data_IF_972899107481
#
_entry.id   IF_972899107481
#
_cell.length_a   1.000
_cell.length_b   1.000
_cell.length_c   1.000
_cell.angle_alpha   90.00
_cell.angle_beta   90.00
_cell.angle_gamma   90.00
#
_symmetry.space_group_name_H-M   'P 1'
#
loop_
_entity.id
_entity.type
_entity.pdbx_description
1 polymer ?
#
# COMPACT_ATOMS: atom_id res chain seq x y z
N UNK A 1 14.94 -10.85 -22.43
CA UNK A 1 14.30 -10.86 -21.24
C UNK A 1 14.61 -10.35 -20.00
N UNK A 2 15.85 -9.93 -19.51
CA UNK A 2 15.46 -9.17 -18.59
C UNK A 2 15.25 -7.45 -18.91
N UNK A 3 15.06 -6.86 -20.18
CA UNK A 3 14.56 -5.70 -20.38
C UNK A 3 13.34 -5.67 -20.46
N UNK A 4 12.84 -6.60 -21.12
CA UNK A 4 11.37 -7.09 -21.18
C UNK A 4 10.79 -6.91 -19.24
N UNK A 5 11.11 -7.66 -18.51
CA UNK A 5 10.60 -7.71 -17.54
C UNK A 5 10.78 -6.07 -16.75
N UNK A 6 11.51 -5.21 -16.79
CA UNK A 6 12.22 -3.78 -16.87
C UNK A 6 10.94 -3.05 -17.05
N UNK A 7 10.89 -3.24 -18.28
CA UNK A 7 9.65 -2.64 -19.16
C UNK A 7 7.59 -2.98 -18.83
N UNK A 8 7.95 -4.16 -18.23
CA UNK A 8 6.67 -4.77 -17.81
C UNK A 8 6.01 -3.87 -16.67
N UNK A 9 7.63 -3.83 -15.19
CA UNK A 9 7.85 -3.35 -14.11
C UNK A 9 7.57 -1.98 -14.59
N UNK A 10 8.55 -1.08 -15.45
CA UNK A 10 7.88 0.55 -15.76
C UNK A 10 6.53 0.81 -15.35
N UNK A 11 6.05 -0.18 -16.49
CA UNK A 11 4.47 -0.05 -17.12
C UNK A 11 3.72 0.16 -16.35
N UNK A 12 3.74 -1.29 -15.30
CA UNK A 12 2.98 -1.88 -14.21
C UNK A 12 2.58 -0.42 -13.20
N UNK A 13 4.13 -0.10 -12.65
CA UNK A 13 3.78 1.56 -11.89
C UNK A 13 3.35 2.38 -12.66
N UNK A 14 3.35 2.32 -13.56
CA UNK A 14 2.98 4.14 -14.34
C UNK A 14 1.40 3.58 -14.23
N UNK A 15 1.17 2.63 -14.39
CA UNK A 15 -0.20 2.33 -14.74
C UNK A 15 -1.01 2.44 -13.03
N UNK A 16 -0.57 2.01 -11.87
CA UNK A 16 -0.61 1.93 -10.38
C UNK A 16 -0.95 3.27 -9.86
N UNK A 17 0.10 4.15 -10.84
CA UNK A 17 0.53 5.24 -9.94
C UNK A 17 -0.65 5.84 -10.44
N UNK A 18 -1.24 5.99 -11.72
CA UNK A 18 -2.28 6.72 -12.35
C UNK A 18 -3.71 6.28 -11.70
N UNK A 19 -3.59 4.90 -11.45
CA UNK A 19 -4.97 4.32 -10.26
C UNK A 19 -5.15 4.85 -8.99
N UNK A 20 -3.84 5.15 -8.41
CA UNK A 20 -3.60 5.86 -6.95
C UNK A 20 -3.85 7.10 -7.10
N UNK A 21 -3.59 8.48 -8.06
CA UNK A 21 -3.97 9.42 -8.52
C UNK A 21 -5.17 10.02 -8.47
N UNK A 22 -5.86 9.16 -9.29
CA UNK A 22 -7.41 8.89 -9.34
C UNK A 22 -8.04 9.24 -8.33
N UNK A 23 -7.78 7.99 -7.55
CA UNK A 23 -8.30 7.94 -5.94
C UNK A 23 -8.18 8.95 -5.44
N UNK A 24 -6.98 9.70 -4.93
CA UNK A 24 -6.62 10.41 -4.21
C UNK A 24 -7.31 12.02 -4.66
N UNK A 25 -7.09 11.91 -6.16
CA UNK A 25 -7.56 13.21 -6.17
C UNK A 25 -9.13 13.70 -6.48
N UNK A 26 -9.84 12.21 -6.51
CA UNK A 26 -11.07 12.56 -6.06
C UNK A 26 -11.61 12.65 -4.67
N UNK A 27 -10.90 12.01 -4.20
CA UNK A 27 -11.05 11.97 -2.55
C UNK A 27 -10.75 13.55 -1.93
N UNK A 28 -10.22 14.35 -2.75
CA UNK A 28 -9.59 15.34 -2.46
C UNK A 28 -8.81 15.26 -1.66
N UNK A 29 -7.81 14.21 -1.56
CA UNK A 29 -6.36 13.96 -0.45
C UNK A 29 -5.12 14.61 -1.03
N UNK A 30 -4.39 15.99 -0.32
CA UNK A 30 -3.34 16.14 -0.87
C UNK A 30 -2.21 15.38 -0.61
N UNK A 31 -1.63 14.78 -1.43
CA UNK A 31 -0.79 13.57 -1.47
C UNK A 31 0.65 13.86 -2.32
N UNK A 32 1.61 13.91 -1.82
CA UNK A 32 2.56 14.33 -2.75
C UNK A 32 3.27 13.37 -4.23
N UNK A 33 3.31 13.61 -4.93
CA UNK A 33 3.50 12.80 -6.21
C UNK A 33 4.62 11.94 -5.86
N UNK A 34 5.65 12.40 -4.98
CA UNK A 34 6.60 11.60 -4.37
C UNK A 34 6.47 10.34 -3.92
N UNK A 35 5.04 10.52 -3.11
CA UNK A 35 4.47 9.55 -2.03
C UNK A 35 4.01 8.09 -3.36
N UNK A 36 2.66 8.97 -3.79
CA UNK A 36 2.34 7.91 -4.58
C UNK A 36 3.06 7.25 -5.63
N UNK A 37 4.55 7.87 -6.28
CA UNK A 37 5.37 7.07 -6.77
C UNK A 37 6.05 5.57 -5.94
N UNK A 38 6.04 6.32 -4.19
CA UNK A 38 6.85 5.45 -3.56
C UNK A 38 6.09 4.10 -3.25
N UNK A 39 4.68 4.40 -3.23
CA UNK A 39 3.42 3.79 -3.28
C UNK A 39 3.27 2.72 -4.28
N UNK A 40 3.45 3.38 -5.25
CA UNK A 40 3.20 2.46 -6.97
C UNK A 40 4.40 1.38 -6.85
N UNK A 41 5.49 1.99 -6.51
CA UNK A 41 6.84 0.86 -6.23
C UNK A 41 6.38 -0.30 -5.80
N UNK A 42 5.65 -0.32 -4.46
CA UNK A 42 5.69 -1.23 -3.46
C UNK A 42 4.23 -2.12 -3.97
N UNK A 43 3.45 -1.43 -4.40
CA UNK A 43 2.24 -2.41 -5.16
C UNK A 43 2.59 -3.01 -6.43
N UNK A 44 3.44 -2.09 -7.35
CA UNK A 44 4.44 -3.07 -8.44
C UNK A 44 4.87 -4.12 -7.94
N UNK A 45 5.60 -4.24 -6.52
CA UNK A 45 6.39 -5.50 -5.52
C UNK A 45 5.68 -6.18 -5.70
N UNK A 46 4.38 -5.85 -4.96
CA UNK A 46 3.75 -7.16 -4.40
C UNK A 46 2.60 -7.57 -4.98
N UNK A 47 2.55 -7.35 -6.35
CA UNK A 47 1.77 -7.93 -7.42
C UNK A 47 2.66 -8.96 -8.20
N UNK A 48 3.82 -8.62 -8.22
CA UNK A 48 5.19 -9.43 -8.42
C UNK A 48 5.22 -10.32 -7.92
N UNK A 49 5.56 -10.38 -6.43
CA UNK A 49 5.50 -11.18 -5.38
C UNK A 49 3.76 -12.41 -4.83
N UNK A 50 3.06 -11.86 -5.43
CA UNK A 50 1.91 -12.47 -5.21
C UNK A 50 2.00 -13.46 -6.45
N UNK A 51 2.14 -13.50 -7.52
CA UNK A 51 2.61 -14.20 -8.71
C UNK A 51 3.18 -15.14 -8.50
N UNK A 52 4.52 -14.74 -7.38
CA UNK A 52 5.80 -15.75 -7.29
C UNK A 52 5.71 -16.55 -5.76
N UNK A 53 4.16 -15.97 -4.92
CA UNK A 53 3.84 -16.61 -3.73
C UNK A 53 4.71 -15.84 -2.82
N UNK A 54 5.09 -14.65 -2.34
CA UNK A 54 5.96 -14.38 -1.82
C UNK A 54 5.53 -12.73 -1.22
N UNK A 55 5.16 -12.65 -0.12
CA UNK A 55 4.31 -10.97 0.53
C UNK A 55 4.48 -10.71 1.71
N UNK A 56 4.29 -9.45 2.08
CA UNK A 56 4.72 -8.83 2.90
C UNK A 56 3.69 -9.02 3.80
N UNK A 57 3.89 -9.13 5.50
CA UNK A 57 3.30 -9.62 6.82
C UNK A 57 3.32 -8.32 7.23
N UNK A 58 1.95 -8.00 8.07
CA UNK A 58 1.80 -7.17 9.06
C UNK A 58 1.53 -8.19 10.39
N UNK A 59 1.80 -7.46 11.13
CA UNK A 59 1.70 -7.26 12.64
C UNK A 59 -0.20 -7.33 13.02
N UNK A 60 -1.07 -7.76 13.50
CA UNK A 60 -2.29 -7.94 13.98
C UNK A 60 -2.45 -6.58 14.81
N UNK A 61 -1.52 -5.59 15.51
CA UNK A 61 -1.35 -4.47 15.89
C UNK A 61 -1.46 -3.30 15.05
N UNK A 62 -0.66 -3.38 14.13
CA UNK A 62 -0.61 -2.63 12.61
C UNK A 62 -1.58 -2.94 12.04
N UNK A 63 -2.35 -3.81 11.47
CA UNK A 63 -3.74 -3.92 10.99
C UNK A 63 -4.08 -3.11 11.42
N UNK A 64 -4.90 -3.03 12.82
CA UNK A 64 -5.61 -2.62 13.93
C UNK A 64 -5.62 -1.19 13.55
N UNK A 65 -4.53 -0.82 14.06
CA UNK A 65 -4.04 0.75 14.15
C UNK A 65 -4.82 1.28 12.61
N UNK A 66 -4.09 0.83 11.54
CA UNK A 66 -4.74 1.47 10.14
C UNK A 66 -5.90 1.30 9.69
N UNK A 67 -6.38 0.11 10.52
CA UNK A 67 -8.13 -0.38 10.05
C UNK A 67 -8.83 0.85 10.23
N UNK A 68 -8.19 1.79 11.05
CA UNK A 68 -9.19 2.79 11.94
C UNK A 68 -8.57 4.13 11.13
N UNK A 69 -7.72 4.74 10.32
CA UNK A 69 -7.33 5.34 9.74
C UNK A 69 -8.04 5.84 8.58
N UNK A 70 -7.98 6.85 8.26
CA UNK A 70 -9.03 7.27 7.23
C UNK A 70 -8.96 7.24 6.06
N UNK A 71 -7.41 6.45 5.60
CA UNK A 71 -7.14 5.81 4.60
C UNK A 71 -7.32 4.97 3.89
N UNK A 72 -7.99 4.08 5.28
CA UNK A 72 -7.82 2.53 5.11
C UNK A 72 -8.97 2.23 3.99
N UNK A 73 -10.22 3.19 3.81
CA UNK A 73 -11.36 3.18 3.23
C UNK A 73 -10.75 3.09 1.36
N UNK A 74 -10.39 4.52 0.95
CA UNK A 74 -9.69 4.62 -0.11
C UNK A 74 -8.44 3.30 -0.54
N UNK A 75 -7.50 3.11 0.33
CA UNK A 75 -6.73 1.91 0.13
C UNK A 75 -7.40 0.79 -0.27
N UNK A 76 -8.74 0.80 0.35
CA UNK A 76 -9.51 -0.57 -0.16
C UNK A 76 -9.88 -1.22 -1.57
N UNK A 77 -10.29 0.08 -1.68
CA UNK A 77 -10.91 0.31 -3.10
C UNK A 77 -9.54 0.49 -4.42
N UNK A 78 -8.32 1.08 -4.10
CA UNK A 78 -7.19 1.11 -4.61
C UNK A 78 -6.85 -0.23 -4.86
N UNK A 79 -6.16 -1.04 -3.83
CA UNK A 79 -6.19 -2.62 -4.00
C UNK A 79 -7.29 -2.91 -4.55
N UNK A 80 -8.47 -3.14 -4.72
CA UNK A 80 -9.60 -4.17 -5.19
C UNK A 80 -9.87 -3.49 -6.24
N UNK A 81 -9.02 -2.50 -6.90
CA UNK A 81 -9.06 -2.35 -8.69
C UNK A 81 -7.82 -2.92 -8.99
N UNK A 82 -6.70 -2.42 -8.25
CA UNK A 82 -5.95 -3.43 -8.67
C UNK A 82 -5.64 -4.84 -8.63
N UNK A 83 -6.13 -5.47 -8.07
CA UNK A 83 -6.44 -7.00 -8.06
C UNK A 83 -7.33 -7.59 -8.89
N UNK A 84 -8.28 -6.38 -9.15
CA UNK A 84 -9.39 -6.68 -10.84
C UNK A 84 -8.25 -6.76 -12.05
N UNK A 85 -7.83 -5.77 -11.84
CA UNK A 85 -6.99 -5.32 -12.91
C UNK A 85 -5.99 -6.54 -13.77
N UNK A 86 -5.42 -6.83 -12.30
CA UNK A 86 -4.06 -7.67 -12.95
C UNK A 86 -4.11 -8.89 -12.77
N UNK A 87 -5.36 -9.41 -12.13
CA UNK A 87 -6.27 -10.76 -11.57
C UNK A 87 -5.23 -11.41 -10.71
N UNK A 88 -4.99 -10.93 -9.64
CA UNK A 88 -4.26 -10.91 -8.24
C UNK A 88 -4.88 -11.10 -7.28
N UNK A 89 -4.47 -11.83 -6.04
CA UNK A 89 -5.26 -11.89 -5.00
C UNK A 89 -4.02 -10.83 -4.06
N UNK A 90 -4.53 -9.71 -3.58
CA UNK A 90 -3.60 -8.62 -3.02
C UNK A 90 -4.40 -8.51 -1.50
N UNK A 91 -3.39 -8.67 -0.40
CA UNK A 91 -3.62 -9.43 0.84
C UNK A 91 -4.13 -8.01 1.61
N UNK A 92 -4.29 -7.91 2.62
CA UNK A 92 -4.97 -7.05 3.99
C UNK A 92 -4.07 -6.45 4.17
N UNK A 93 -2.48 -7.06 4.10
CA UNK A 93 -1.68 -6.21 4.35
C UNK A 93 -1.07 -5.45 3.33
N UNK A 94 -1.08 -5.72 2.20
CA UNK A 94 -1.04 -4.58 1.31
C UNK A 94 -1.98 -3.27 1.34
N UNK A 95 -3.46 -3.31 1.74
CA UNK A 95 -4.42 -2.35 2.04
C UNK A 95 -3.74 -1.73 3.24
N UNK A 96 -3.24 -2.01 4.19
CA UNK A 96 -2.34 -1.51 5.37
C UNK A 96 -1.39 -0.86 4.99
N UNK A 97 -0.45 -1.18 4.12
CA UNK A 97 0.72 -0.76 3.51
C UNK A 97 0.25 0.70 2.88
N UNK A 98 -0.85 0.45 2.20
CA UNK A 98 -1.41 1.61 0.94
C UNK A 98 -2.23 2.53 2.41
N UNK A 99 -2.88 2.52 2.95
CA UNK A 99 -3.07 3.36 3.93
C UNK A 99 -1.86 3.82 4.88
N UNK A 100 -1.02 3.15 5.25
CA UNK A 100 -0.19 3.49 6.04
C UNK A 100 0.81 5.01 5.22
N UNK A 101 1.15 4.79 3.58
CA UNK A 101 1.76 5.68 2.50
C UNK A 101 0.54 6.94 2.59
N UNK A 102 -0.46 6.75 2.38
CA UNK A 102 -1.59 7.57 2.41
C UNK A 102 -1.91 8.64 3.82
N UNK A 103 -1.07 7.75 4.77
CA UNK A 103 -1.51 8.81 6.03
C UNK A 103 -0.28 9.64 6.17
N UNK A 104 0.56 8.98 5.62
CA UNK A 104 2.11 9.64 5.90
C UNK A 104 3.30 9.06 6.80
N UNK A 105 2.61 7.40 7.18
CA UNK A 105 3.29 7.08 8.02
C UNK A 105 4.20 6.22 8.04
N UNK A 106 5.22 5.77 8.78
CA UNK A 106 6.19 4.69 8.40
C UNK A 106 5.62 3.58 9.18
N UNK A 107 6.38 2.66 9.19
CA UNK A 107 5.94 1.31 9.96
C UNK A 107 7.03 1.51 11.50
N UNK A 108 8.12 2.48 11.48
CA UNK A 108 8.93 2.79 12.63
C UNK A 108 7.29 3.57 13.63
N UNK A 109 6.38 4.28 12.72
CA UNK A 109 5.79 4.91 14.09
C UNK A 109 4.83 4.27 14.37
N UNK A 110 4.24 2.75 13.62
CA UNK A 110 3.34 2.04 13.92
C UNK A 110 4.12 1.30 15.06
N UNK A 111 4.78 0.96 15.16
CA UNK A 111 5.82 -0.25 16.20
C UNK A 111 6.19 0.79 17.44
N UNK A 112 6.39 2.33 17.42
CA UNK A 112 6.50 3.27 18.38
C UNK A 112 5.08 3.40 19.41
N UNK A 113 4.03 3.46 18.27
CA UNK A 113 2.57 3.43 19.31
C UNK A 113 2.32 2.38 19.99
N UNK A 114 2.62 1.22 19.08
CA UNK A 114 2.44 -0.46 19.96
C UNK A 114 3.12 -0.22 21.18
N UNK A 115 4.46 0.22 21.41
CA UNK A 115 5.45 0.16 22.29
C UNK A 115 5.13 0.75 23.45
N UNK A 116 4.41 2.06 23.19
CA UNK A 116 4.17 3.41 24.20
C UNK A 116 2.67 2.44 24.95
N UNK A 117 2.13 2.23 24.15
CA UNK A 117 0.64 1.01 24.01
C UNK A 117 0.73 0.26 25.61
N UNK A 118 2.03 -0.62 25.62
CA UNK A 118 2.20 -1.70 26.30
C UNK A 118 2.83 -1.06 27.46
N UNK A 119 4.11 0.23 27.46
CA UNK A 119 4.44 0.93 28.54
C UNK A 119 3.60 1.24 29.29
N UNK A 120 2.46 2.13 28.53
CA UNK A 120 1.45 2.87 29.46
C UNK A 120 0.34 1.73 30.55
N UNK A 121 0.36 0.45 30.19
CA UNK A 121 -0.34 -0.49 30.98
C UNK A 121 0.63 -1.32 31.73
N UNK A 122 1.33 -0.79 31.84
CA UNK A 122 2.32 -1.09 32.96
C UNK A 122 2.38 0.07 34.33
#
# INVERSE_FOLDING_TARGET
>A
MVIELEEKFKLRKAEIFATIKKYVTEANMNISDTVIDNLSIHLALSITRELSGSYIEMSSSQIEQLKQANTYQISQLIVYDLSKKYDVKISEDDICYCAMYLSNMTLLDLDFFSECDIIDQE
#
